data_IF_617400917627
#
_entry.id   IF_617400917627
#
_cell.length_a   1.000
_cell.length_b   1.000
_cell.length_c   1.000
_cell.angle_alpha   90.00
_cell.angle_beta   90.00
_cell.angle_gamma   90.00
#
_symmetry.space_group_name_H-M   'P 1'
#
loop_
_entity.id
_entity.type
_entity.pdbx_description
1 polymer ?
#
# COMPACT_ATOMS: atom_id res chain seq x y z
N UNK A 1 -54.57 -1.75 -31.93
CA UNK A 1 -55.38 -2.23 -31.87
C UNK A 1 -56.33 -1.89 -30.52
N UNK A 2 -57.50 -1.38 -30.14
CA UNK A 2 -58.20 -1.69 -28.82
C UNK A 2 -58.39 -3.00 -28.20
N UNK A 3 -58.23 -3.48 -27.07
CA UNK A 3 -59.70 -3.11 -26.08
C UNK A 3 -58.68 -2.40 -24.66
N UNK A 4 -59.82 -1.88 -23.81
CA UNK A 4 -59.68 -1.89 -22.81
C UNK A 4 -60.59 -2.62 -21.49
N UNK A 5 -60.89 -2.36 -20.09
CA UNK A 5 -60.79 -2.39 -18.99
C UNK A 5 -60.26 -3.19 -17.53
N UNK A 6 -60.29 -1.73 -16.54
CA UNK A 6 -61.19 -1.10 -15.76
C UNK A 6 -62.28 -1.92 -15.27
N UNK A 7 -62.68 -1.42 -13.62
CA UNK A 7 -62.05 -0.52 -12.59
C UNK A 7 -62.86 -0.63 -11.68
N UNK A 8 -62.25 -0.17 -10.48
CA UNK A 8 -63.32 -0.05 -9.54
C UNK A 8 -61.79 0.57 -8.28
N UNK A 9 -61.63 1.92 -7.71
CA UNK A 9 -62.66 2.71 -6.59
C UNK A 9 -63.40 2.74 -5.59
N UNK A 10 -63.56 3.93 -4.91
CA UNK A 10 -64.01 4.39 -3.43
C UNK A 10 -62.26 4.76 -2.39
N UNK A 11 -62.05 5.82 -1.80
CA UNK A 11 -62.79 7.26 -1.49
C UNK A 11 -62.72 7.20 -0.07
N UNK A 12 -62.79 8.93 0.15
CA UNK A 12 -63.15 9.20 1.97
C UNK A 12 -61.56 9.63 2.51
N UNK A 13 -61.37 11.49 2.92
CA UNK A 13 -60.78 11.92 3.76
C UNK A 13 -61.45 12.46 4.60
N UNK A 14 -60.51 13.28 5.60
CA UNK A 14 -61.20 14.34 6.83
C UNK A 14 -59.93 15.39 7.01
N UNK A 15 -59.28 16.54 6.87
CA UNK A 15 -60.44 17.61 8.00
C UNK A 15 -60.04 16.80 9.59
N UNK A 16 -59.51 17.73 10.11
CA UNK A 16 -58.77 19.17 10.28
C UNK A 16 -58.11 19.30 11.63
N UNK A 17 -57.40 20.68 12.12
CA UNK A 17 -57.64 21.99 12.28
C UNK A 17 -56.23 22.65 12.66
N UNK A 18 -56.30 24.27 12.73
CA UNK A 18 -55.39 24.94 12.92
C UNK A 18 -55.36 25.25 14.88
N UNK A 19 -54.80 26.19 15.40
CA UNK A 19 -53.80 27.74 14.72
C UNK A 19 -52.86 28.18 15.39
N UNK A 20 -52.38 28.95 14.98
CA UNK A 20 -51.57 30.19 15.17
C UNK A 20 -50.29 30.53 16.63
N UNK A 21 -49.49 30.95 16.13
CA UNK A 21 -48.63 31.99 17.17
C UNK A 21 -48.72 32.72 18.60
N UNK A 22 -48.06 32.44 19.14
CA UNK A 22 -47.80 34.04 20.04
C UNK A 22 -46.36 34.17 20.26
N UNK A 23 -46.14 35.54 20.72
CA UNK A 23 -44.85 36.08 20.90
C UNK A 23 -44.40 36.85 22.08
N UNK A 24 -43.47 36.21 22.51
CA UNK A 24 -42.61 36.77 23.95
C UNK A 24 -41.07 37.08 23.51
N UNK A 25 -40.37 37.98 24.30
CA UNK A 25 -38.61 38.10 23.93
C UNK A 25 -38.67 38.18 25.38
N UNK A 26 -37.37 37.79 25.41
CA UNK A 26 -36.48 38.62 26.61
C UNK A 26 -34.85 37.96 26.17
N UNK A 27 -34.04 39.04 26.41
CA UNK A 27 -32.61 38.99 27.08
C UNK A 27 -31.88 37.69 26.67
N UNK A 28 -30.88 37.92 25.73
CA UNK A 28 -29.94 37.59 24.96
C UNK A 28 -28.30 37.47 26.03
N UNK A 29 -28.05 36.53 26.35
CA UNK A 29 -26.44 36.34 26.44
C UNK A 29 -25.29 36.44 24.92
N UNK A 30 -24.21 36.96 24.87
CA UNK A 30 -23.75 36.74 23.97
C UNK A 30 -22.58 35.73 23.98
N UNK A 31 -22.69 34.48 23.40
CA UNK A 31 -22.06 33.63 22.84
C UNK A 31 -20.42 34.08 21.92
N UNK A 32 -19.31 33.80 22.68
CA UNK A 32 -18.04 34.58 22.09
C UNK A 32 -17.23 33.56 21.07
N UNK A 33 -17.32 34.06 19.68
CA UNK A 33 -15.98 33.90 18.80
C UNK A 33 -16.86 32.27 18.36
N UNK A 34 -17.51 31.99 17.19
CA UNK A 34 -17.16 31.00 16.54
C UNK A 34 -15.67 32.16 15.25
N UNK A 35 -15.02 31.01 15.17
CA UNK A 35 -13.67 31.01 13.84
C UNK A 35 -14.01 31.08 12.68
N UNK A 36 -14.39 31.87 12.18
CA UNK A 36 -14.67 31.97 10.24
C UNK A 36 -13.48 30.87 9.65
N UNK A 37 -13.96 29.59 8.95
CA UNK A 37 -12.89 29.03 8.14
C UNK A 37 -12.19 29.38 6.95
N UNK A 38 -12.60 30.90 6.38
CA UNK A 38 -12.72 31.77 5.17
C UNK A 38 -11.90 32.82 5.37
N UNK A 39 -11.20 33.09 6.13
CA UNK A 39 -10.16 34.30 6.41
C UNK A 39 -8.95 33.71 5.68
N UNK A 40 -7.82 32.38 5.71
CA UNK A 40 -6.81 32.07 5.34
C UNK A 40 -6.66 31.49 3.80
N UNK A 41 -7.32 32.31 3.27
CA UNK A 41 -7.37 31.61 1.67
C UNK A 41 -7.91 33.00 0.74
N UNK A 42 -7.79 34.13 1.42
CA UNK A 42 -8.33 35.51 0.88
C UNK A 42 -7.38 36.15 0.33
N UNK A 43 -5.88 36.04 0.13
CA UNK A 43 -4.90 36.73 -0.06
C UNK A 43 -3.62 36.32 -1.00
N UNK A 44 -4.14 35.96 -1.84
CA UNK A 44 -2.52 35.59 -2.98
C UNK A 44 -2.81 35.49 -4.43
N UNK A 45 -3.23 37.17 -5.24
CA UNK A 45 -3.93 36.96 -6.30
C UNK A 45 -4.19 37.99 -7.09
N UNK A 46 -2.36 38.38 -7.08
CA UNK A 46 -2.00 39.55 -8.45
C UNK A 46 -0.39 39.83 -8.56
N UNK A 47 0.17 39.86 -9.89
CA UNK A 47 1.29 40.62 -10.10
C UNK A 47 2.35 39.23 -10.36
N UNK A 48 2.57 39.40 -11.93
CA UNK A 48 4.03 38.85 -12.18
C UNK A 48 4.95 39.38 -12.95
N UNK A 49 5.72 38.66 -13.63
CA UNK A 49 6.71 39.19 -14.51
C UNK A 49 7.71 40.02 -13.59
N UNK A 50 8.74 39.32 -12.92
CA UNK A 50 9.95 39.54 -12.48
C UNK A 50 10.52 40.65 -11.81
N UNK A 51 11.52 40.08 -10.90
CA UNK A 51 12.79 40.33 -9.91
C UNK A 51 13.27 39.33 -9.35
N UNK A 52 14.28 39.25 -8.99
CA UNK A 52 14.96 38.47 -7.36
C UNK A 52 14.81 40.14 -6.88
N UNK A 53 13.84 38.78 -5.64
CA UNK A 53 13.84 39.28 -4.47
C UNK A 53 14.11 38.19 -2.79
N UNK A 54 15.70 38.15 -2.17
CA UNK A 54 15.36 37.24 -1.81
C UNK A 54 14.27 38.24 -0.02
N UNK A 55 13.76 37.31 0.29
CA UNK A 55 12.98 37.73 1.89
C UNK A 55 11.67 36.79 1.94
N UNK A 56 12.07 35.83 1.99
CA UNK A 56 11.10 35.02 3.24
C UNK A 56 11.98 34.27 4.45
N UNK A 57 12.47 35.07 5.42
CA UNK A 57 12.80 33.94 6.44
C UNK A 57 12.49 33.44 7.98
N UNK A 58 12.05 31.98 6.79
CA UNK A 58 11.22 31.05 8.13
C UNK A 58 12.22 30.92 8.95
N UNK A 59 12.05 31.09 9.76
CA UNK A 59 13.04 30.90 11.18
C UNK A 59 13.36 29.29 11.69
N UNK A 60 14.14 28.53 10.40
CA UNK A 60 14.84 27.88 10.87
C UNK A 60 15.70 27.57 12.05
N UNK A 61 14.92 26.76 13.18
CA UNK A 61 16.04 26.42 14.26
C UNK A 61 17.51 25.59 13.60
N UNK A 62 18.12 26.05 13.01
CA UNK A 62 19.47 25.23 12.85
C UNK A 62 19.28 24.31 13.58
N UNK A 63 19.04 23.18 13.06
CA UNK A 63 19.50 21.46 14.11
C UNK A 63 20.65 21.33 14.50
N UNK A 64 20.95 21.65 15.66
CA UNK A 64 22.62 21.59 16.09
C UNK A 64 22.91 19.80 16.25
N UNK A 65 23.68 19.83 14.62
CA UNK A 65 23.98 18.48 14.30
C UNK A 65 25.69 18.48 14.86
N UNK A 66 24.92 18.50 15.78
CA UNK A 66 26.43 18.03 17.49
C UNK A 66 25.73 16.81 18.20
N UNK A 67 25.31 15.63 17.11
CA UNK A 67 25.39 13.94 18.07
C UNK A 67 25.27 13.96 16.08
N UNK A 68 26.02 12.32 16.41
CA UNK A 68 26.10 11.33 15.15
C UNK A 68 24.79 10.43 15.12
N UNK A 69 24.50 9.85 14.16
CA UNK A 69 23.71 8.50 14.52
C UNK A 69 24.21 7.73 15.37
N UNK A 70 23.13 7.16 16.57
CA UNK A 70 23.42 6.24 17.39
C UNK A 70 23.04 4.85 16.34
N UNK A 71 24.19 3.23 17.06
CA UNK A 71 23.65 2.08 16.29
C UNK A 71 22.75 2.05 15.73
N UNK A 72 21.80 2.54 16.88
CA UNK A 72 19.90 1.57 16.67
C UNK A 72 19.49 2.67 15.77
N UNK A 73 19.65 4.20 15.62
CA UNK A 73 18.94 4.96 15.06
C UNK A 73 19.17 5.03 13.48
N UNK A 74 20.73 4.23 13.13
CA UNK A 74 21.26 4.02 11.80
C UNK A 74 20.48 2.77 11.71
N UNK A 75 20.30 1.75 12.36
CA UNK A 75 19.67 -0.14 11.77
C UNK A 75 18.35 0.24 11.72
N UNK A 76 17.37 1.53 12.02
CA UNK A 76 16.30 2.00 11.82
C UNK A 76 16.35 2.06 10.28
N UNK A 77 17.13 3.02 9.97
CA UNK A 77 17.09 3.32 8.69
C UNK A 77 17.52 2.00 7.46
N UNK A 78 18.63 1.57 8.11
CA UNK A 78 19.62 0.31 7.21
C UNK A 78 18.49 -0.65 6.93
N UNK A 79 17.12 -1.27 8.14
CA UNK A 79 16.78 -2.05 7.65
C UNK A 79 15.22 -1.94 6.53
N UNK A 80 14.80 -0.57 6.79
CA UNK A 80 13.93 -0.19 5.67
C UNK A 80 14.78 -0.07 4.36
N UNK A 81 16.06 0.51 4.11
CA UNK A 81 16.86 0.91 3.28
C UNK A 81 17.53 -0.67 2.64
N UNK A 82 17.15 -1.46 3.21
CA UNK A 82 17.21 -2.71 2.20
C UNK A 82 15.73 -3.34 1.90
N UNK A 83 15.51 -3.15 2.51
CA UNK A 83 13.51 -3.32 1.48
C UNK A 83 13.00 -2.69 0.89
N UNK A 84 13.59 -1.49 0.64
CA UNK A 84 13.26 -0.39 -0.44
C UNK A 84 13.84 -0.62 -1.63
N UNK A 85 14.82 -1.27 -1.68
CA UNK A 85 15.90 -2.28 -2.98
C UNK A 85 15.42 -3.61 -2.99
N UNK A 86 14.42 -4.57 -2.54
CA UNK A 86 13.93 -5.38 -3.12
C UNK A 86 12.53 -4.28 -3.41
N UNK A 87 11.72 -3.62 -2.99
CA UNK A 87 10.62 -3.18 -3.00
C UNK A 87 10.50 -2.45 -4.94
N UNK A 88 11.71 -1.81 -4.69
CA UNK A 88 11.92 -0.91 -6.35
C UNK A 88 12.65 -2.40 -7.11
N UNK A 89 13.11 -3.22 -6.86
CA UNK A 89 13.53 -4.49 -7.36
C UNK A 89 12.22 -5.48 -8.02
N UNK A 90 11.17 -5.21 -7.82
CA UNK A 90 9.82 -5.84 -8.21
C UNK A 90 8.83 -4.59 -9.00
N UNK A 91 9.17 -3.37 -8.46
CA UNK A 91 8.14 -2.50 -8.83
C UNK A 91 8.62 -2.53 -10.49
N UNK A 92 10.56 -2.31 -10.75
CA UNK A 92 10.93 -2.17 -11.99
C UNK A 92 10.43 -3.21 -12.79
N UNK A 93 10.15 -4.62 -12.39
CA UNK A 93 9.80 -5.62 -13.02
C UNK A 93 8.30 -5.85 -13.71
N UNK A 94 7.43 -4.84 -12.93
CA UNK A 94 6.01 -4.81 -13.36
C UNK A 94 6.46 -3.08 -14.05
N UNK A 95 6.71 -2.41 -13.90
CA UNK A 95 6.84 -0.97 -14.68
C UNK A 95 7.63 -1.39 -16.61
N UNK A 96 8.66 -2.84 -16.14
CA UNK A 96 9.21 -3.05 -17.61
C UNK A 96 8.13 -3.87 -18.31
N UNK A 97 7.08 -4.13 -18.05
CA UNK A 97 5.89 -4.92 -18.56
C UNK A 97 4.94 -4.12 -18.86
N UNK A 98 4.52 -3.49 -17.47
CA UNK A 98 2.99 -2.68 -18.10
C UNK A 98 3.16 -1.73 -17.51
N UNK A 99 3.80 -0.35 -17.04
CA UNK A 99 3.94 0.41 -16.40
C UNK A 99 4.41 1.50 -17.66
N UNK A 100 4.98 2.82 -17.57
CA UNK A 100 5.24 4.11 -18.22
C UNK A 100 6.60 3.60 -18.65
N UNK A 101 6.68 3.72 -20.05
CA UNK A 101 7.91 3.55 -20.52
C UNK A 101 8.54 4.93 -21.35
N UNK A 102 9.55 5.57 -19.99
CA UNK A 102 10.14 6.43 -20.22
C UNK A 102 11.41 6.85 -20.26
N UNK A 103 12.01 7.65 -19.38
CA UNK A 103 13.41 7.88 -19.30
C UNK A 103 13.52 8.39 -17.52
N UNK A 104 12.01 7.59 -16.92
CA UNK A 104 12.36 8.46 -15.51
C UNK A 104 12.11 6.64 -14.67
N UNK A 105 11.71 6.03 -15.13
CA UNK A 105 11.75 4.66 -14.76
C UNK A 105 12.36 3.56 -15.95
N UNK A 106 14.05 3.74 -16.16
CA UNK A 106 14.23 3.32 -17.29
C UNK A 106 14.38 1.71 -16.73
N UNK A 107 13.56 0.49 -18.01
CA UNK A 107 13.63 -0.55 -17.97
C UNK A 107 13.26 -1.65 -19.24
N UNK A 108 12.60 -1.42 -19.76
CA UNK A 108 12.12 -2.10 -20.68
C UNK A 108 11.00 -1.66 -22.00
N UNK A 109 9.90 -2.22 -22.37
CA UNK A 109 9.11 -2.08 -23.55
C UNK A 109 8.28 -1.84 -23.79
N UNK A 110 7.65 -2.72 -22.35
CA UNK A 110 6.08 -2.66 -22.03
C UNK A 110 5.71 -4.50 -23.05
N UNK A 111 4.69 -4.71 -22.40
CA UNK A 111 3.86 -6.15 -22.95
C UNK A 111 2.44 -5.92 -23.13
N UNK A 112 1.95 -5.72 -24.55
CA UNK A 112 1.03 -4.69 -24.33
C UNK A 112 -0.48 -5.89 -23.49
N UNK A 113 -0.49 -7.23 -24.26
CA UNK A 113 -1.05 -8.28 -23.37
C UNK A 113 -1.30 -7.93 -21.91
N UNK A 114 -0.19 -7.82 -21.57
CA UNK A 114 -0.40 -8.16 -20.13
C UNK A 114 -0.83 -6.56 -19.54
N UNK A 115 -0.25 -6.02 -19.57
CA UNK A 115 -0.58 -4.26 -19.89
C UNK A 115 -2.47 -3.41 -19.59
N UNK A 116 -2.85 -4.72 -20.93
CA UNK A 116 -4.34 -4.60 -21.09
C UNK A 116 -4.96 -5.80 -20.32
N UNK A 117 -4.02 -6.88 -19.71
CA UNK A 117 -4.47 -7.31 -18.56
C UNK A 117 -4.88 -7.43 -17.09
N UNK A 118 -3.90 -6.00 -16.73
CA UNK A 118 -3.87 -4.89 -15.21
C UNK A 118 -4.91 -4.16 -15.86
N UNK A 119 -5.06 -3.63 -17.29
CA UNK A 119 -6.23 -2.51 -17.14
C UNK A 119 -7.72 -2.67 -16.90
N UNK A 120 -7.78 -4.07 -16.52
CA UNK A 120 -9.18 -4.92 -16.34
C UNK A 120 -9.29 -4.60 -14.93
N UNK A 121 -8.30 -3.95 -13.94
CA UNK A 121 -8.36 -3.84 -12.31
C UNK A 121 -8.29 -1.99 -12.39
N UNK A 122 -8.37 -1.33 -13.39
CA UNK A 122 -8.25 0.15 -13.31
C UNK A 122 -7.74 0.50 -14.48
N UNK A 123 -8.21 1.96 -15.21
CA UNK A 123 -7.89 2.34 -15.96
C UNK A 123 -6.23 3.04 -16.52
N UNK A 124 -5.97 3.18 -15.19
CA UNK A 124 -4.92 4.27 -15.03
C UNK A 124 -3.84 3.38 -14.71
N UNK A 125 -3.62 1.80 -14.57
CA UNK A 125 -2.95 1.21 -14.05
C UNK A 125 -0.97 1.14 -14.17
N UNK A 126 -1.20 1.79 -15.70
CA UNK A 126 0.54 2.03 -16.01
C UNK A 126 0.84 2.77 -15.13
N UNK A 127 0.33 4.40 -15.12
CA UNK A 127 0.67 5.10 -13.98
C UNK A 127 0.79 5.00 -12.74
N UNK A 128 0.06 3.85 -12.13
CA UNK A 128 0.05 3.74 -10.63
C UNK A 128 1.47 2.93 -10.50
N UNK A 129 1.93 2.21 -11.21
CA UNK A 129 2.83 1.18 -11.48
C UNK A 129 4.13 2.15 -11.48
N UNK A 130 4.06 3.14 -12.70
CA UNK A 130 5.24 3.75 -12.82
C UNK A 130 5.56 4.63 -11.81
N UNK A 131 4.36 5.71 -11.00
CA UNK A 131 4.51 6.06 -9.70
C UNK A 131 5.42 5.56 -8.46
N UNK A 132 4.88 4.43 -8.22
CA UNK A 132 4.86 3.97 -7.05
C UNK A 132 6.31 3.16 -7.34
N UNK A 133 6.96 2.90 -8.55
CA UNK A 133 8.40 2.18 -9.18
C UNK A 133 9.06 3.82 -9.01
N UNK A 134 8.83 4.84 -8.85
CA UNK A 134 9.41 6.17 -9.11
C UNK A 134 10.04 6.08 -7.55
N UNK A 135 8.81 6.49 -6.60
CA UNK A 135 8.29 6.46 -5.08
C UNK A 135 10.16 5.68 -4.85
N UNK A 136 9.93 4.02 -4.55
CA UNK A 136 10.64 3.10 -4.37
C UNK A 136 12.24 3.55 -4.54
N UNK A 137 12.30 3.74 -5.95
CA UNK A 137 14.14 4.44 -6.50
C UNK A 137 14.08 5.43 -5.42
N UNK A 138 13.30 6.65 -5.37
CA UNK A 138 13.68 7.59 -4.23
C UNK A 138 14.02 7.11 -2.83
N UNK A 139 12.72 6.66 -2.45
CA UNK A 139 13.17 6.31 -0.96
C UNK A 139 14.65 5.35 -0.63
N UNK A 140 14.55 4.35 -1.59
CA UNK A 140 16.29 3.46 -1.17
C UNK A 140 17.52 4.22 -1.54
N UNK A 141 17.30 5.47 -2.52
CA UNK A 141 18.21 6.00 -2.69
C UNK A 141 18.96 7.42 -1.32
N UNK A 142 17.28 7.99 -0.99
CA UNK A 142 17.51 8.77 0.66
C UNK A 142 17.69 8.30 1.27
N UNK A 143 17.64 6.76 1.64
CA UNK A 143 17.61 6.24 2.89
C UNK A 143 19.78 6.41 2.92
N UNK A 144 20.16 5.59 1.71
CA UNK A 144 21.55 5.10 1.24
C UNK A 144 22.33 6.72 1.84
N UNK A 145 21.84 7.77 0.77
CA UNK A 145 22.54 8.81 0.77
C UNK A 145 22.65 9.62 2.13
N UNK A 146 21.14 9.68 2.77
CA UNK A 146 21.18 9.98 4.22
C UNK A 146 22.17 9.30 4.97
N UNK A 147 22.23 8.21 5.34
CA UNK A 147 22.86 7.15 6.18
C UNK A 147 24.21 7.31 5.92
N UNK A 148 24.92 7.86 4.46
CA UNK A 148 26.07 8.05 3.77
C UNK A 148 26.71 9.67 4.55
N UNK A 149 25.98 10.27 4.45
CA UNK A 149 25.82 11.84 5.30
C UNK A 149 26.12 12.24 6.85
N UNK A 150 25.53 10.90 7.06
CA UNK A 150 26.08 10.83 8.96
C UNK A 150 26.87 9.92 8.88
N UNK A 151 28.24 9.65 7.90
CA UNK A 151 29.05 8.96 8.23
C UNK A 151 28.72 7.11 8.50
N UNK A 152 27.60 6.42 8.16
CA UNK A 152 26.71 5.57 8.58
C UNK A 152 27.19 4.32 7.29
N UNK A 153 27.70 2.98 7.44
CA UNK A 153 27.28 2.01 6.70
C UNK A 153 26.04 1.76 5.87
N UNK A 154 26.05 2.04 4.51
CA UNK A 154 25.19 2.10 3.69
C UNK A 154 24.70 0.56 3.75
N UNK A 155 23.86 0.01 2.80
CA UNK A 155 23.15 -1.28 1.96
C UNK A 155 23.64 -1.17 0.67
N UNK A 156 24.16 -2.08 0.01
CA UNK A 156 24.16 -2.63 -1.07
C UNK A 156 23.31 -4.26 -1.30
N UNK A 157 22.67 -4.72 -2.25
CA UNK A 157 22.06 -5.37 -1.67
C UNK A 157 22.77 -6.44 -3.45
N UNK A 158 23.39 -5.39 -3.99
CA UNK A 158 23.81 -5.62 -5.92
C UNK A 158 24.57 -7.35 -6.23
N UNK A 159 25.71 -7.58 -5.12
CA UNK A 159 26.24 -8.66 -4.95
C UNK A 159 24.85 -10.29 -4.79
N UNK A 160 23.80 -10.01 -4.45
CA UNK A 160 23.15 -10.83 -4.75
C UNK A 160 21.82 -10.78 -5.51
N UNK A 161 22.16 -9.78 -7.06
CA UNK A 161 21.43 -9.75 -7.82
C UNK A 161 21.59 -10.90 -9.00
N UNK A 162 21.10 -12.22 -8.34
CA UNK A 162 21.02 -13.32 -9.32
C UNK A 162 19.81 -14.15 -9.74
N UNK A 163 18.99 -13.45 -9.53
CA UNK A 163 17.57 -14.46 -9.74
C UNK A 163 17.35 -13.44 -11.32
N UNK A 164 16.56 -14.77 -12.08
CA UNK A 164 16.10 -14.47 -13.74
C UNK A 164 14.80 -13.86 -13.24
N UNK A 165 14.17 -12.97 -13.95
CA UNK A 165 12.83 -12.40 -13.73
C UNK A 165 12.43 -12.75 -15.26
N UNK A 166 11.38 -12.19 -15.64
CA UNK A 166 10.97 -12.94 -16.56
C UNK A 166 11.65 -12.46 -17.97
N UNK A 167 10.96 -13.25 -19.13
CA UNK A 167 11.79 -13.44 -20.40
C UNK A 167 10.40 -13.30 -21.52
N UNK A 168 9.43 -12.91 -21.23
CA UNK A 168 8.46 -12.43 -21.83
C UNK A 168 9.11 -10.98 -22.55
N UNK A 169 8.18 -10.23 -24.09
CA UNK A 169 8.65 -9.39 -24.66
C UNK A 169 8.08 -7.80 -23.26
N UNK A 170 8.87 -7.26 -23.48
CA UNK A 170 9.09 -6.22 -22.81
C UNK A 170 9.94 -6.23 -21.30
N UNK A 171 10.18 -7.02 -20.93
CA UNK A 171 11.22 -7.80 -19.97
C UNK A 171 12.64 -6.99 -20.18
N UNK A 172 13.69 -6.41 -19.71
CA UNK A 172 14.74 -5.64 -19.60
C UNK A 172 15.62 -7.15 -19.70
N UNK A 173 15.37 -8.30 -19.20
CA UNK A 173 16.08 -9.36 -18.96
C UNK A 173 17.43 -9.49 -18.18
N UNK A 174 17.36 -8.37 -17.30
CA UNK A 174 18.16 -7.98 -16.20
C UNK A 174 17.82 -9.26 -15.31
N UNK A 175 19.14 -9.74 -14.35
CA UNK A 175 18.77 -10.21 -13.17
C UNK A 175 18.48 -9.60 -11.70
N UNK A 176 17.54 -9.97 -10.85
CA UNK A 176 16.79 -9.37 -9.87
C UNK A 176 17.44 -10.01 -8.46
N UNK A 177 16.85 -9.14 -7.46
CA UNK A 177 16.88 -10.15 -6.11
C UNK A 177 16.04 -9.94 -5.63
N UNK A 178 14.73 -9.84 -6.47
CA UNK A 178 13.31 -10.50 -5.98
C UNK A 178 12.71 -11.65 -7.04
N UNK A 179 11.95 -12.61 -6.94
CA UNK A 179 11.28 -13.64 -7.86
C UNK A 179 9.65 -13.19 -7.68
N UNK A 180 8.59 -12.72 -8.77
CA UNK A 180 7.85 -12.92 -9.18
C UNK A 180 7.11 -13.88 -9.70
N UNK A 181 7.59 -15.00 -9.89
CA UNK A 181 7.47 -16.01 -10.41
C UNK A 181 6.65 -16.93 -9.97
N UNK A 182 6.72 -17.66 -8.44
CA UNK A 182 6.64 -18.61 -7.43
C UNK A 182 6.30 -18.42 -6.20
N UNK A 183 5.21 -17.14 -5.93
CA UNK A 183 4.67 -16.74 -4.96
C UNK A 183 3.63 -17.02 -4.11
N UNK A 184 3.53 -16.83 -3.17
CA UNK A 184 2.77 -17.47 -1.85
C UNK A 184 1.98 -16.61 -1.03
N UNK A 185 0.61 -16.06 -1.37
CA UNK A 185 0.51 -14.16 -1.20
C UNK A 185 -0.52 -14.35 0.21
N UNK A 186 -0.56 -13.74 0.87
CA UNK A 186 -1.31 -13.66 2.37
C UNK A 186 -2.00 -12.24 2.27
N UNK A 187 -3.28 -12.71 1.33
CA UNK A 187 -4.53 -11.54 1.40
C UNK A 187 -5.30 -11.52 2.96
N UNK A 188 -4.78 -12.22 3.48
CA UNK A 188 -5.63 -12.02 5.27
C UNK A 188 -5.45 -10.30 5.23
N UNK A 189 -4.51 -9.43 4.93
CA UNK A 189 -4.51 -8.04 5.33
C UNK A 189 -6.06 -7.58 4.68
N UNK A 190 -6.79 -7.99 3.79
CA UNK A 190 -7.87 -7.40 3.09
C UNK A 190 -9.00 -7.38 4.48
N UNK A 191 -9.19 -8.87 4.70
CA UNK A 191 -10.13 -8.88 6.06
C UNK A 191 -9.31 -8.38 7.13
N UNK A 192 -8.57 -8.70 7.67
CA UNK A 192 -7.83 -8.03 8.85
C UNK A 192 -8.34 -5.82 8.95
N UNK A 193 -7.97 -5.90 7.90
CA UNK A 193 -8.68 -4.40 7.67
C UNK A 193 -9.69 -3.79 8.23
N UNK A 194 -11.26 -5.03 7.59
CA UNK A 194 -12.24 -5.05 7.56
C UNK A 194 -12.68 -5.91 8.85
N UNK A 195 -12.16 -6.09 9.61
CA UNK A 195 -12.89 -6.51 11.40
C UNK A 195 -12.56 -5.67 12.58
N UNK A 196 -13.95 -5.71 12.71
CA UNK A 196 -13.83 -4.61 13.63
C UNK A 196 -13.59 -5.60 14.91
N UNK A 197 -13.54 -6.03 15.31
CA UNK A 197 -13.46 -6.81 16.76
C UNK A 197 -11.93 -7.05 17.01
N UNK A 198 -11.12 -7.72 16.29
CA UNK A 198 -9.60 -8.27 16.05
C UNK A 198 -8.97 -7.20 16.00
N UNK A 199 -7.79 -6.98 16.48
CA UNK A 199 -6.59 -6.40 15.95
C UNK A 199 -5.27 -7.32 16.67
N UNK A 200 -4.00 -7.75 15.47
CA UNK A 200 -2.86 -8.16 15.41
C UNK A 200 -2.05 -8.04 16.77
N UNK A 201 -1.74 -6.75 17.26
CA UNK A 201 -1.46 -6.16 18.30
C UNK A 201 -2.22 -6.76 19.94
N UNK A 202 -3.33 -7.27 19.56
CA UNK A 202 -3.90 -7.45 21.20
C UNK A 202 -4.20 -9.31 20.76
N UNK A 203 -4.57 -9.67 19.46
CA UNK A 203 -5.18 -10.80 19.17
C UNK A 203 -4.27 -11.80 18.41
N UNK A 204 -2.96 -11.62 18.81
CA UNK A 204 -1.43 -12.33 17.84
C UNK A 204 -1.52 -13.48 17.65
N UNK A 205 -2.77 -14.58 18.00
CA UNK A 205 -2.72 -15.78 17.41
C UNK A 205 -4.47 -15.96 16.65
N UNK A 206 -4.72 -14.93 16.45
CA UNK A 206 -6.20 -14.86 15.80
C UNK A 206 -6.02 -14.75 14.52
N UNK A 207 -6.69 -16.06 13.32
CA UNK A 207 -6.10 -16.22 12.31
C UNK A 207 -7.35 -15.69 11.37
N UNK A 208 -6.94 -14.04 10.65
CA UNK A 208 -7.90 -13.49 9.71
C UNK A 208 -7.99 -14.31 8.62
N UNK A 209 -8.89 -14.70 8.14
CA UNK A 209 -9.56 -14.72 6.77
C UNK A 209 -8.65 -14.82 5.29
N UNK A 210 -8.52 -15.61 4.75
CA UNK A 210 -7.61 -15.42 2.87
C UNK A 210 -8.71 -15.08 2.22
N UNK A 211 -8.96 -13.01 1.57
CA UNK A 211 -10.13 -13.21 0.94
C UNK A 211 -9.49 -13.85 -0.38
N UNK A 212 -8.53 -14.42 -1.15
CA UNK A 212 -7.94 -15.07 -2.24
C UNK A 212 -7.83 -16.60 -1.37
N UNK A 213 -8.75 -17.16 -0.71
CA UNK A 213 -7.80 -18.60 0.10
C UNK A 213 -6.51 -19.54 -1.22
N UNK A 214 -7.28 -19.25 -2.44
CA UNK A 214 -6.43 -20.29 -3.18
C UNK A 214 -4.73 -19.38 -3.49
N UNK A 215 -4.67 -18.35 -3.61
CA UNK A 215 -3.51 -17.59 -3.35
C UNK A 215 -2.68 -17.76 -2.56
N UNK A 216 -3.12 -18.39 -1.44
CA UNK A 216 -2.55 -18.28 -0.14
C UNK A 216 -1.55 -20.17 -0.29
N UNK A 217 -1.57 -20.73 -1.08
CA UNK A 217 -1.57 -22.43 -1.24
C UNK A 217 -0.72 -22.72 -3.15
N UNK A 218 0.00 -23.38 -2.77
CA UNK A 218 0.86 -23.08 -3.93
C UNK A 218 1.66 -22.50 -3.95
N UNK A 219 1.96 -21.83 -5.67
CA UNK A 219 3.20 -21.47 -6.20
C UNK A 219 2.96 -20.26 -7.23
N UNK A 220 2.16 -19.25 -7.21
CA UNK A 220 1.81 -18.45 -8.64
C UNK A 220 2.87 -17.60 -9.30
N UNK A 221 2.29 -17.08 -10.32
CA UNK A 221 2.91 -16.12 -11.56
C UNK A 221 2.66 -15.13 -11.18
N UNK A 222 3.05 -14.08 -10.71
CA UNK A 222 2.07 -12.44 -10.97
C UNK A 222 2.79 -11.51 -12.14
N UNK A 223 4.21 -12.30 -13.10
CA UNK A 223 4.32 -11.75 -14.04
C UNK A 223 4.06 -12.74 -15.45
N UNK A 224 4.24 -12.52 -16.83
CA UNK A 224 4.51 -13.70 -17.54
C UNK A 224 5.85 -13.83 -17.67
N UNK A 225 5.70 -15.25 -17.53
CA UNK A 225 7.57 -15.82 -17.50
C UNK A 225 8.23 -16.06 -18.75
N UNK A 226 7.00 -15.93 -20.05
CA UNK A 226 7.44 -15.93 -21.07
C UNK A 226 6.08 -15.63 -22.01
N UNK A 227 6.34 -15.17 -23.02
CA UNK A 227 5.37 -14.76 -24.30
C UNK A 227 4.42 -16.04 -24.19
N UNK A 228 4.68 -17.32 -23.77
CA UNK A 228 3.85 -18.49 -23.79
C UNK A 228 2.55 -18.32 -22.67
N UNK A 229 3.14 -17.34 -21.83
CA UNK A 229 1.80 -17.27 -20.86
C UNK A 229 0.85 -16.24 -20.77
N UNK A 230 1.13 -15.13 -22.36
CA UNK A 230 0.44 -14.17 -22.42
C UNK A 230 -0.74 -14.72 -23.84
N UNK A 231 -0.82 -16.26 -24.53
CA UNK A 231 -1.47 -16.64 -25.11
C UNK A 231 -2.68 -17.15 -24.94
N UNK A 232 -3.12 -17.45 -23.40
CA UNK A 232 -4.18 -17.53 -22.84
C UNK A 232 -4.40 -16.42 -21.85
N UNK A 233 -5.97 -15.68 -22.36
CA UNK A 233 -6.38 -14.39 -21.69
C UNK A 233 -6.86 -14.91 -20.62
N UNK A 234 -7.59 -16.31 -20.31
CA UNK A 234 -8.21 -16.45 -18.94
C UNK A 234 -6.69 -16.74 -17.86
N UNK A 235 -5.62 -17.00 -18.15
CA UNK A 235 -4.23 -17.69 -17.66
C UNK A 235 -3.80 -15.82 -17.04
N UNK A 236 -3.89 -15.06 -18.24
CA UNK A 236 -3.57 -14.03 -18.18
C UNK A 236 -4.03 -12.73 -17.41
N UNK A 237 -5.05 -13.39 -17.46
CA UNK A 237 -5.63 -12.06 -16.46
C UNK A 237 -5.77 -12.88 -14.80
N UNK A 238 -5.40 -14.26 -14.64
CA UNK A 238 -5.14 -14.99 -13.34
C UNK A 238 -3.49 -14.18 -12.72
N UNK A 239 -2.44 -14.36 -13.48
CA UNK A 239 -1.59 -13.37 -13.22
C UNK A 239 -1.95 -12.20 -13.28
N UNK A 240 -2.33 -11.38 -13.74
CA UNK A 240 -2.80 -10.10 -12.98
C UNK A 240 -3.30 -9.65 -12.30
N UNK A 241 -4.34 -10.54 -11.96
CA UNK A 241 -5.04 -10.25 -10.65
C UNK A 241 -3.66 -11.00 -9.38
N UNK A 242 -3.43 -11.98 -9.81
CA UNK A 242 -2.06 -12.25 -9.27
C UNK A 242 -1.11 -11.30 -8.17
N UNK A 243 -1.05 -10.39 -9.52
CA UNK A 243 0.19 -8.80 -9.50
C UNK A 243 -0.97 -7.91 -8.28
N UNK A 244 -2.06 -7.94 -8.70
CA UNK A 244 -3.16 -6.68 -8.37
C UNK A 244 -3.04 -7.48 -6.45
N UNK A 245 -3.63 -8.50 -5.97
CA UNK A 245 -3.32 -8.61 -5.18
C UNK A 245 -1.78 -9.03 -4.08
N UNK A 246 -0.76 -9.16 -5.03
CA UNK A 246 0.69 -9.08 -4.58
C UNK A 246 0.84 -7.63 -4.12
N UNK A 247 0.33 -6.38 -5.05
CA UNK A 247 1.30 -5.13 -4.72
C UNK A 247 0.64 -4.76 -3.33
N UNK A 248 -0.64 -4.78 -2.83
CA UNK A 248 -1.52 -4.82 -2.10
C UNK A 248 -0.99 -5.42 -0.53
N UNK A 249 -0.09 -7.03 -0.97
CA UNK A 249 0.21 -7.63 0.54
C UNK A 249 1.89 -7.06 0.60
N UNK A 250 2.26 -6.71 -0.17
CA UNK A 250 4.02 -6.01 0.38
C UNK A 250 3.93 -4.69 0.72
N UNK A 251 2.61 -3.86 0.08
CA UNK A 251 2.74 -2.13 0.31
C UNK A 251 2.08 -2.20 1.78
N UNK A 252 1.26 -3.32 2.57
CA UNK A 252 0.73 -3.40 3.69
C UNK A 252 2.05 -3.92 4.77
N UNK A 253 2.78 -4.36 4.43
CA UNK A 253 4.12 -4.65 5.42
C UNK A 253 4.94 -3.37 5.62
N UNK A 254 5.18 -2.58 4.64
CA UNK A 254 5.58 -0.98 4.55
C UNK A 254 4.52 -0.12 5.25
N UNK A 255 3.39 -0.19 5.17
CA UNK A 255 2.46 0.71 5.88
C UNK A 255 2.66 0.38 7.79
N UNK A 256 2.68 -0.69 7.87
CA UNK A 256 3.14 -1.44 9.19
C UNK A 256 4.34 -1.33 9.96
N UNK A 257 5.25 -1.47 8.94
CA UNK A 257 6.80 -1.48 9.69
C UNK A 257 7.27 -0.18 10.01
N UNK A 258 7.19 0.71 9.15
CA UNK A 258 7.54 2.28 9.30
C UNK A 258 7.05 2.74 10.27
N UNK A 259 5.68 2.99 10.89
CA UNK A 259 5.18 3.33 12.26
C UNK A 259 5.85 2.32 13.18
N UNK A 260 6.21 1.24 13.12
CA UNK A 260 6.56 0.59 13.98
C UNK A 260 8.40 0.45 14.46
N UNK A 261 8.59 0.93 13.27
CA UNK A 261 10.44 1.55 13.68
C UNK A 261 10.21 2.96 13.86
N UNK A 262 9.54 3.97 13.73
CA UNK A 262 9.45 5.40 14.13
C UNK A 262 9.15 5.06 15.84
N UNK A 263 8.34 4.32 16.42
CA UNK A 263 8.70 4.34 17.54
C UNK A 263 9.74 3.88 18.53
N UNK A 264 11.02 3.50 17.98
CA UNK A 264 11.90 3.07 18.28
C UNK A 264 13.33 4.02 18.39
N UNK A 265 12.89 5.01 17.43
CA UNK A 265 14.39 5.97 16.77
C UNK A 265 14.14 7.06 18.10
N UNK A 266 15.48 7.53 18.17
CA UNK A 266 15.81 8.37 19.34
C UNK A 266 15.85 9.89 18.91
N UNK A 267 16.85 9.65 17.41
CA UNK A 267 17.51 10.54 16.59
C UNK A 267 16.50 11.63 15.82
N UNK A 268 16.30 12.93 16.47
CA UNK A 268 14.43 13.74 15.70
C UNK A 268 14.60 13.63 14.43
N UNK A 269 15.85 13.34 13.27
CA UNK A 269 15.64 13.74 12.40
C UNK A 269 15.63 12.12 11.72
N UNK A 270 15.58 10.56 11.93
CA UNK A 270 15.23 9.78 11.80
C UNK A 270 13.82 9.10 12.59
N UNK A 271 13.45 9.99 13.38
CA UNK A 271 11.96 9.72 13.41
C UNK A 271 11.49 10.59 12.49
N UNK A 272 11.50 11.72 11.96
CA UNK A 272 11.29 12.50 10.84
C UNK A 272 10.87 11.78 9.77
N UNK A 273 12.39 10.82 9.17
CA UNK A 273 12.07 10.31 8.14
C UNK A 273 10.89 9.21 7.69
N UNK A 274 11.00 8.33 9.02
CA UNK A 274 10.32 7.05 9.05
C UNK A 274 8.86 7.68 9.57
N UNK A 275 8.05 8.87 10.03
CA UNK A 275 7.37 9.50 9.95
C UNK A 275 6.70 10.16 8.52
N UNK A 276 7.78 10.52 7.24
CA UNK A 276 7.83 10.83 6.24
C UNK A 276 7.29 10.08 5.62
N UNK A 277 8.25 8.58 5.18
CA UNK A 277 7.73 7.89 4.47
C UNK A 277 6.50 7.05 4.77
N UNK A 278 6.66 6.25 5.96
CA UNK A 278 5.61 5.66 6.26
C UNK A 278 4.11 6.12 5.57
N UNK A 279 3.67 6.96 5.98
CA UNK A 279 2.50 7.45 4.85
C UNK A 279 2.40 7.45 3.49
N UNK A 280 3.43 7.47 3.01
CA UNK A 280 3.52 7.38 0.97
C UNK A 280 3.43 5.94 0.86
N UNK A 281 3.95 4.57 1.98
CA UNK A 281 3.66 3.57 1.86
C UNK A 281 1.81 3.20 2.49
N UNK A 282 1.36 4.07 2.78
CA UNK A 282 0.11 4.21 3.42
C UNK A 282 -0.79 4.61 2.09
N UNK A 283 -0.34 5.36 1.04
CA UNK A 283 -1.42 5.61 0.16
C UNK A 283 -0.87 4.89 -1.07
N UNK A 284 0.06 4.27 -1.46
CA UNK A 284 0.33 3.05 -1.99
C UNK A 284 -0.85 2.18 -1.75
N UNK A 285 -0.56 1.58 -0.25
CA UNK A 285 -1.37 0.33 -0.03
C UNK A 285 -2.90 1.06 -0.01
N UNK A 286 -3.41 1.84 0.13
CA UNK A 286 -4.55 2.42 0.02
C UNK A 286 -4.93 2.20 -1.26
N UNK A 287 -4.31 2.61 -2.47
CA UNK A 287 -4.67 2.52 -3.95
C UNK A 287 -4.63 1.06 -4.06
N UNK A 288 -3.79 -0.11 -3.85
CA UNK A 288 -3.39 -1.01 -4.33
C UNK A 288 -4.69 -2.15 -3.49
N UNK A 289 -5.18 -1.81 -2.46
CA UNK A 289 -6.15 -2.76 -2.07
C UNK A 289 -7.55 -2.47 -2.18
N UNK A 290 -7.31 -1.25 -3.16
CA UNK A 290 -8.80 -1.05 -3.90
C UNK A 290 -8.64 -1.75 -4.76
N UNK A 291 -7.77 -1.26 -5.80
CA UNK A 291 -7.21 -2.15 -7.08
C UNK A 291 -7.11 -3.65 -7.37
N UNK A 292 -6.95 -3.98 -6.38
CA UNK A 292 -7.25 -5.40 -5.99
C UNK A 292 -8.82 -5.81 -5.89
N UNK A 293 -9.31 -5.14 -5.59
CA UNK A 293 -10.80 -5.60 -4.79
C UNK A 293 -11.59 -5.54 -6.79
N UNK A 294 -10.57 -5.04 -7.52
CA UNK A 294 -11.57 -5.02 -9.03
C UNK A 294 -11.20 -6.56 -10.06
N UNK A 295 -10.35 -7.05 -9.25
CA UNK A 295 -10.09 -8.38 -9.76
C UNK A 295 -11.40 -9.27 -10.13
N UNK A 296 -11.25 -9.07 -11.22
CA UNK A 296 -12.80 -10.27 -11.83
C UNK A 296 -12.62 -11.78 -11.17
N UNK A 297 -13.83 -12.44 -11.21
CA UNK A 297 -13.97 -13.47 -10.54
C UNK A 297 -13.62 -14.51 -11.50
N UNK A 298 -12.40 -15.68 -11.41
CA UNK A 298 -12.24 -16.63 -12.41
C UNK A 298 -11.61 -17.92 -11.73
N UNK A 299 -11.27 -19.02 -12.47
CA UNK A 299 -10.41 -19.98 -12.44
C UNK A 299 -9.26 -20.10 -13.27
N UNK A 300 -8.72 -20.32 -12.98
CA UNK A 300 -7.32 -20.77 -14.02
C UNK A 300 -6.39 -21.99 -13.55
N UNK A 301 -5.73 -22.54 -14.23
CA UNK A 301 -4.39 -23.58 -14.26
C UNK A 301 -3.28 -23.09 -14.81
N UNK A 302 -2.26 -22.73 -13.97
CA UNK A 302 -1.00 -22.60 -14.90
C UNK A 302 -0.88 -24.11 -15.64
N UNK A 303 -0.24 -23.89 -17.05
CA UNK A 303 0.09 -24.85 -17.55
C UNK A 303 1.19 -25.28 -17.91
N UNK A 304 2.12 -24.79 -16.80
CA UNK A 304 3.37 -25.29 -16.74
C UNK A 304 3.89 -26.02 -15.14
N UNK A 305 2.97 -25.36 -14.46
CA UNK A 305 3.02 -26.00 -13.18
C UNK A 305 1.77 -27.22 -12.23
N UNK A 306 0.82 -26.99 -13.33
CA UNK A 306 -0.10 -27.49 -13.03
C UNK A 306 -1.06 -26.85 -11.25
N UNK A 307 -0.55 -25.75 -10.84
CA UNK A 307 -1.15 -24.97 -9.71
C UNK A 307 -2.59 -24.52 -10.23
N UNK A 308 -3.42 -24.38 -9.64
CA UNK A 308 -5.06 -23.82 -9.74
C UNK A 308 -5.03 -22.36 -8.84
N UNK A 309 -5.77 -21.24 -9.12
CA UNK A 309 -6.12 -20.34 -8.67
C UNK A 309 -7.69 -20.24 -9.01
N UNK A 310 -8.08 -19.52 -7.88
CA UNK A 310 -9.28 -19.31 -7.99
C UNK A 310 -9.53 -17.68 -7.30
N UNK A 311 -10.15 -16.55 -7.98
CA UNK A 311 -10.64 -15.65 -7.68
C UNK A 311 -11.89 -15.81 -7.53
N UNK A 312 -12.47 -15.45 -6.37
CA UNK A 312 -13.91 -15.30 -5.94
C UNK A 312 -14.74 -14.00 -6.23
N UNK A 313 -15.61 -13.55 -6.38
CA UNK A 313 -16.51 -12.77 -6.08
C UNK A 313 -16.21 -12.36 -5.28
N UNK A 314 -16.11 -10.32 -5.08
CA UNK A 314 -15.71 -9.67 -3.82
C UNK A 314 -16.90 -8.60 -3.55
N UNK A 315 -17.80 -8.61 -4.54
CA UNK A 315 -18.93 -7.81 -3.95
C UNK A 315 -19.94 -9.06 -3.64
N UNK A 316 -20.02 -8.87 -2.74
CA UNK A 316 -20.95 -9.80 -1.98
C UNK A 316 -21.48 -8.67 -0.41
N UNK A 317 -22.22 -9.65 0.62
CA UNK A 317 -22.88 -8.58 1.62
C UNK A 317 -22.04 -8.91 2.46
N UNK A 318 -21.25 -9.60 2.48
CA UNK A 318 -19.95 -10.45 3.88
C UNK A 318 -19.40 -8.90 4.07
N UNK A 319 -19.26 -7.91 5.09
CA UNK A 319 -18.66 -6.40 4.63
C UNK A 319 -16.75 -7.14 5.04
N UNK A 320 -16.46 -8.45 5.67
CA UNK A 320 -15.80 -8.99 5.68
C UNK A 320 -14.66 -8.87 4.08
N UNK A 321 -15.47 -9.69 3.19
CA UNK A 321 -15.08 -9.53 1.93
C UNK A 321 -15.75 -8.33 0.88
N UNK A 322 -16.01 -7.25 1.53
CA UNK A 322 -17.13 -6.69 0.65
C UNK A 322 -15.95 -5.59 -0.14
N UNK A 323 -15.77 -5.47 -1.65
CA UNK A 323 -15.05 -4.74 -1.96
C UNK A 323 -14.53 -3.04 -1.98
N UNK A 324 -15.70 -2.22 -1.82
CA UNK A 324 -15.58 -1.13 -1.40
C UNK A 324 -16.03 -0.50 -0.30
N UNK A 325 -15.71 -1.65 0.71
CA UNK A 325 -15.15 -0.84 2.24
C UNK A 325 -13.61 -0.77 2.04
N UNK A 326 -13.04 0.44 1.06
CA UNK A 326 -12.13 0.31 1.59
C UNK A 326 -11.49 1.28 2.44
N UNK A 327 -12.06 2.00 3.28
CA UNK A 327 -11.58 2.65 4.62
C UNK A 327 -11.67 1.35 5.74
N UNK A 328 -10.56 1.14 6.81
CA UNK A 328 -9.87 0.55 7.46
C UNK A 328 -11.32 0.60 8.64
N UNK A 329 -11.53 -0.49 9.41
CA UNK A 329 -12.88 -0.54 10.04
C UNK A 329 -12.68 -0.28 11.33
N UNK A 330 -12.97 0.82 12.65
CA UNK A 330 -12.42 0.57 13.48
C UNK A 330 -12.21 -0.47 14.97
N UNK A 331 -11.17 -0.79 15.18
CA UNK A 331 -11.03 -2.22 15.73
C UNK A 331 -10.66 -1.79 17.46
N UNK A 332 -10.57 -2.43 18.05
CA UNK A 332 -10.00 -2.50 19.35
C UNK A 332 -7.89 -2.04 19.71
N UNK A 333 -7.77 -1.30 20.04
CA UNK A 333 -6.52 -0.60 19.76
C UNK A 333 -5.92 0.04 21.24
N UNK A 334 -4.67 -0.74 21.70
CA UNK A 334 -3.97 -0.26 22.97
C UNK A 334 -4.64 -1.09 24.34
N UNK A 335 -6.15 -0.81 24.18
CA UNK A 335 -7.01 -1.92 25.65
C UNK A 335 -8.68 -1.78 25.01
N UNK A 336 -9.02 -3.29 25.18
CA UNK A 336 -10.87 -3.60 24.87
C UNK A 336 -11.06 -2.51 26.04
N UNK A 337 -10.70 -1.65 26.22
CA UNK A 337 -11.56 -0.59 27.47
C UNK A 337 -11.79 0.54 26.70
N UNK A 338 -10.50 0.84 25.82
CA UNK A 338 -11.18 1.99 25.09
C UNK A 338 -12.13 1.68 23.94
N UNK A 339 -12.51 3.21 23.46
CA UNK A 339 -13.65 3.18 22.16
C UNK A 339 -12.35 2.26 20.99
N UNK A 340 -13.67 1.40 20.71
CA UNK A 340 -12.45 1.17 18.43
C UNK A 340 -12.30 2.40 18.19
N UNK A 341 -10.86 2.11 17.38
CA UNK A 341 -10.27 3.42 16.49
C UNK A 341 -9.64 2.64 15.03
N UNK A 342 -10.24 3.18 14.13
CA UNK A 342 -9.76 3.36 12.72
C UNK A 342 -8.31 3.15 12.55
N UNK A 343 -7.32 2.67 12.37
CA UNK A 343 -6.16 2.05 12.35
C UNK A 343 -4.96 2.17 11.23
N UNK A 344 -4.01 2.18 11.13
CA UNK A 344 -2.68 0.94 10.57
C UNK A 344 -2.73 -0.22 11.88
N UNK A 345 -2.49 -1.62 11.16
CA UNK A 345 -2.61 -2.88 11.98
C UNK A 345 -1.67 -3.59 11.08
N UNK A 346 -1.06 -4.68 11.97
CA UNK A 346 -0.16 -4.45 13.47
C UNK A 346 0.80 -2.51 13.31
N UNK A 347 0.79 -2.14 14.32
CA UNK A 347 1.88 -1.17 14.69
C UNK A 347 2.76 -1.71 15.85
N UNK A 348 2.76 -2.65 16.57
CA UNK A 348 4.00 -3.16 17.50
C UNK A 348 5.18 -3.13 17.11
N UNK A 349 6.19 -2.44 18.14
CA UNK A 349 7.25 -2.47 17.83
C UNK A 349 8.77 -3.71 17.38
N UNK A 350 7.93 -4.76 18.62
CA UNK A 350 8.77 -5.91 18.58
C UNK A 350 8.67 -7.19 18.17
N UNK A 351 9.68 -7.28 17.85
CA UNK A 351 10.25 -8.58 16.19
C UNK A 351 9.48 -7.81 14.91
N UNK A 352 8.98 -6.77 14.86
CA UNK A 352 8.47 -6.01 13.44
C UNK A 352 9.45 -6.05 12.56
N UNK A 353 10.87 -5.84 12.52
CA UNK A 353 11.90 -6.15 11.44
C UNK A 353 12.15 -7.89 10.85
N UNK A 354 12.18 -8.75 11.95
CA UNK A 354 12.09 -10.06 11.41
C UNK A 354 10.86 -10.36 11.26
N UNK A 355 9.82 -9.99 11.56
CA UNK A 355 8.04 -10.00 11.09
C UNK A 355 8.15 -10.08 9.83
N UNK A 356 8.28 -8.32 9.16
CA UNK A 356 8.44 -8.51 8.13
C UNK A 356 9.32 -9.01 7.00
N UNK A 357 10.29 -9.61 7.39
CA UNK A 357 12.14 -10.43 6.96
C UNK A 357 11.09 -11.92 6.39
N UNK A 358 10.66 -12.17 7.67
CA UNK A 358 9.90 -13.61 7.47
C UNK A 358 8.52 -13.78 6.65
N UNK A 359 7.59 -12.84 6.44
CA UNK A 359 6.22 -12.52 5.51
C UNK A 359 6.83 -12.97 4.32
N UNK A 360 7.93 -11.45 3.90
CA UNK A 360 8.63 -12.05 2.39
C UNK A 360 9.25 -13.15 2.13
N UNK A 361 9.69 -13.29 2.93
CA UNK A 361 10.70 -14.68 3.10
C UNK A 361 9.27 -15.66 2.76
N UNK A 362 8.38 -15.88 3.47
CA UNK A 362 7.25 -17.23 3.37
C UNK A 362 6.43 -17.20 2.00
N UNK A 363 6.75 -15.65 1.74
CA UNK A 363 6.01 -15.19 0.62
C UNK A 363 6.27 -15.85 -1.09
N UNK A 364 7.63 -16.54 -0.53
CA UNK A 364 8.49 -16.69 -2.09
C UNK A 364 9.10 -15.54 -2.58
N UNK A 365 9.39 -14.63 -2.26
CA UNK A 365 9.69 -13.32 -3.17
C UNK A 365 11.11 -13.41 -3.33
N UNK A 366 11.80 -14.36 -1.78
CA UNK A 366 13.41 -14.87 -2.22
C UNK A 366 13.73 -15.57 -2.56
N UNK A 367 12.69 -16.95 -3.18
CA UNK A 367 12.49 -18.07 -4.00
C UNK A 367 14.09 -17.84 -4.76
N UNK A 368 14.75 -18.99 -4.22
CA UNK A 368 16.15 -18.84 -5.08
C UNK A 368 17.61 -17.85 -4.88
N UNK A 369 17.31 -17.27 -3.94
CA UNK A 369 18.27 -16.40 -2.98
C UNK A 369 19.71 -17.31 -2.30
N UNK A 370 20.27 -16.79 -2.48
CA UNK A 370 21.55 -17.37 -1.79
C UNK A 370 21.53 -17.48 0.07
N UNK A 371 21.73 -18.50 0.67
CA UNK A 371 22.53 -18.69 2.07
C UNK A 371 22.92 -16.87 2.64
N UNK A 372 23.82 -15.89 2.20
CA UNK A 372 24.33 -15.06 2.29
C UNK A 372 23.58 -13.45 2.20
N UNK A 373 22.59 -14.24 1.26
CA UNK A 373 21.20 -13.05 1.29
C UNK A 373 20.64 -13.01 2.50
N UNK A 374 20.27 -14.21 2.83
CA UNK A 374 19.63 -14.41 3.69
C UNK A 374 20.35 -14.40 5.38
N UNK A 375 21.31 -14.39 5.17
CA UNK A 375 22.38 -13.95 6.71
C UNK A 375 22.48 -12.49 6.77
N UNK A 376 22.65 -11.74 5.66
CA UNK A 376 22.72 -10.41 5.60
C UNK A 376 21.40 -9.71 5.61
N UNK A 377 20.18 -9.75 5.27
CA UNK A 377 18.77 -9.50 5.84
C UNK A 377 18.50 -10.00 6.91
N UNK A 378 19.07 -11.11 7.64
CA UNK A 378 18.61 -11.14 8.93
C UNK A 378 19.70 -10.39 10.04
N UNK A 379 20.63 -10.03 9.52
CA UNK A 379 21.40 -9.46 10.22
C UNK A 379 20.66 -8.01 9.98
N UNK A 380 20.58 -7.38 9.11
CA UNK A 380 20.19 -5.89 9.31
C UNK A 380 18.18 -6.31 10.29
N UNK A 381 17.64 -7.02 10.02
CA UNK A 381 16.25 -7.22 10.16
C UNK A 381 16.42 -7.48 12.29
N UNK A 382 17.65 -8.12 12.54
CA UNK A 382 18.21 -7.76 13.89
C UNK A 382 18.83 -6.75 14.81
N UNK A 383 19.32 -5.81 13.91
CA UNK A 383 19.72 -4.82 14.43
C UNK A 383 18.92 -3.65 14.56
N UNK A 384 18.06 -4.00 13.75
CA UNK A 384 16.78 -2.97 13.68
C UNK A 384 15.52 -3.17 14.84
N UNK A 385 15.62 -4.91 15.54
CA UNK A 385 14.46 -5.01 16.52
C UNK A 385 15.40 -4.83 17.52
N UNK A 386 16.47 -4.68 17.50
CA UNK A 386 17.74 -4.31 18.71
C UNK A 386 17.73 -2.91 18.93
N UNK A 387 17.48 -1.72 18.28
CA UNK A 387 17.67 -0.55 18.26
C UNK A 387 16.98 -0.26 19.42
#
# INVERSE_FOLDING_TARGET
MKTNSASTANDIGNTQDHPQTQKLEEKSRPYKRSISRRSFLGKSLAVGAGTVGAGFFINTRTARASGGLTPGDAALLRFPAALEILEADFWIQYNELAGIQDSEVPGGSGNPAYHDALAVLDEDMDQYIHDNTEDEITHHQFLNAYLASKGMPTVNLGPFRTLHGSTATGSSGKLRLTNLTKLTLDTSWWTRYRDPNHNPDLDPTFVFPQAVPSLHVGRHTAIPRTNADTTNANFLQAIANTAGFHFATVEQGGNSLYPSLAQRATHEEVIRILISIGPTETMHFQTWQDKAGNAPPLTATDPVTGVSVTFPNLDVSNPLLKKNLIMPEPCPFLSRSLPPCSIIRPTKTEGAAMGALRFLTAMGLFFGQSQAFFAFMIQLAQAADAA
#
